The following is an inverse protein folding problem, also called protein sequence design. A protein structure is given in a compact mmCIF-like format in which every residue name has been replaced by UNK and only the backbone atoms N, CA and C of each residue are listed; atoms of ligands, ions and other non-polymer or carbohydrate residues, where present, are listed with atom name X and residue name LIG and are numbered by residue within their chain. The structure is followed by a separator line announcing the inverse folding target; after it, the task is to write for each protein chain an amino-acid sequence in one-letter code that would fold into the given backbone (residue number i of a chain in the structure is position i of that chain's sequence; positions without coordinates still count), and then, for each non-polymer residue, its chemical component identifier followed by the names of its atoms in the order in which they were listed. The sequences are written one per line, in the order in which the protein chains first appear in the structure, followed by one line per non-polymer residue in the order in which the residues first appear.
data_IF_431364312641
#
_entry.id   IF_431364312641
#
_cell.length_a   1.000
_cell.length_b   1.000
_cell.length_c   1.000
_cell.angle_alpha   90.00
_cell.angle_beta   90.00
_cell.angle_gamma   90.00
#
_symmetry.space_group_name_H-M   'P 1'
#
loop_
_entity.id
_entity.type
_entity.pdbx_description
1 polymer ?
#
# COMPACT_ATOMS: atom_id res chain seq x y z
N UNK A 1 9.22 -17.46 -9.52
CA UNK A 1 8.51 -16.29 -10.53
C UNK A 1 7.90 -15.29 -9.47
N UNK A 2 7.05 -15.69 -8.72
CA UNK A 2 6.20 -14.81 -7.17
C UNK A 2 6.93 -13.25 -7.09
N UNK A 3 8.20 -13.43 -6.67
CA UNK A 3 9.22 -12.53 -5.77
C UNK A 3 9.34 -11.28 -7.19
N UNK A 4 9.91 -12.16 -8.33
CA UNK A 4 10.23 -10.63 -9.79
C UNK A 4 8.91 -9.94 -10.25
N UNK A 5 7.43 -10.95 -10.60
CA UNK A 5 6.49 -9.93 -11.06
C UNK A 5 5.37 -9.71 -9.79
N UNK A 6 5.42 -10.38 -8.19
CA UNK A 6 4.44 -10.36 -7.73
C UNK A 6 5.09 -9.07 -6.47
N UNK A 7 5.90 -8.98 -6.06
CA UNK A 7 6.97 -8.12 -5.42
C UNK A 7 7.75 -7.27 -5.19
N UNK A 8 9.06 -7.76 -6.01
CA UNK A 8 10.03 -6.86 -6.31
C UNK A 8 10.74 -5.80 -7.05
N UNK A 9 9.62 -6.01 -8.34
CA UNK A 9 10.01 -5.17 -9.42
C UNK A 9 8.52 -4.19 -9.49
N UNK A 10 8.70 -3.24 -10.10
CA UNK A 10 7.57 -2.29 -10.46
C UNK A 10 7.20 -2.68 -12.20
N UNK A 11 5.74 -2.16 -12.16
CA UNK A 11 5.20 -2.32 -13.38
C UNK A 11 6.10 -1.48 -13.90
N UNK A 12 5.79 -1.12 -15.29
CA UNK A 12 6.24 -0.12 -16.33
C UNK A 12 5.31 1.04 -16.45
N UNK A 13 4.11 0.60 -16.41
CA UNK A 13 2.89 1.32 -16.83
C UNK A 13 2.61 2.61 -15.94
N UNK A 14 2.95 2.31 -14.30
CA UNK A 14 2.66 2.85 -13.33
C UNK A 14 3.61 3.68 -12.51
N UNK A 15 5.24 2.52 -12.52
CA UNK A 15 6.52 2.43 -11.67
C UNK A 15 6.20 1.99 -10.78
N UNK A 16 5.35 1.41 -10.19
CA UNK A 16 4.40 0.25 -8.79
C UNK A 16 4.54 -0.60 -8.46
N UNK A 17 5.50 -1.35 -7.10
CA UNK A 17 5.92 -2.34 -7.02
C UNK A 17 4.12 -2.52 -6.37
N UNK A 18 3.88 -3.81 -6.27
CA UNK A 18 2.51 -4.38 -5.99
C UNK A 18 1.92 -3.63 -4.80
N UNK A 19 3.10 -3.57 -3.52
CA UNK A 19 2.58 -3.17 -1.85
C UNK A 19 2.47 -1.53 -2.26
N UNK A 20 2.72 -0.86 -2.99
CA UNK A 20 2.29 0.68 -3.57
C UNK A 20 1.30 0.71 -3.76
N UNK A 21 0.84 -0.17 -4.75
CA UNK A 21 -0.78 0.28 -5.64
C UNK A 21 -1.77 -0.17 -4.10
N UNK A 22 -1.35 -1.45 -3.84
CA UNK A 22 -2.36 -1.77 -2.80
C UNK A 22 -2.82 -0.59 -1.62
N UNK A 23 -1.76 0.05 -1.18
CA UNK A 23 -1.95 0.84 0.01
C UNK A 23 -2.27 2.48 -0.75
N UNK A 24 -2.27 2.64 -1.83
CA UNK A 24 -2.57 3.58 -2.71
C UNK A 24 -4.36 3.73 -3.03
N UNK A 25 -4.81 2.43 -3.56
CA UNK A 25 -5.94 1.85 -3.69
C UNK A 25 -6.63 2.07 -2.54
N UNK A 26 -6.35 1.21 -1.17
CA UNK A 26 -6.34 1.25 0.00
C UNK A 26 -6.95 2.67 0.53
N UNK A 27 -5.96 3.37 0.78
CA UNK A 27 -6.07 4.68 0.98
C UNK A 27 -7.44 5.58 0.33
N UNK A 28 -7.55 5.18 -1.01
CA UNK A 28 -8.42 5.72 -2.25
C UNK A 28 -9.77 5.53 -1.82
N UNK A 29 -10.72 4.25 -1.73
CA UNK A 29 -11.45 3.35 -1.12
C UNK A 29 -11.28 4.04 0.34
N UNK A 30 -10.63 4.19 1.30
CA UNK A 30 -11.06 4.51 2.44
C UNK A 30 -11.66 5.93 1.86
N UNK A 31 -11.09 6.64 1.28
CA UNK A 31 -11.38 8.16 1.00
C UNK A 31 -10.41 9.27 1.50
N UNK A 32 -9.32 8.93 2.06
CA UNK A 32 -7.86 9.08 2.53
C UNK A 32 -7.59 9.96 1.43
N UNK A 33 -7.98 11.24 1.27
CA UNK A 33 -7.76 12.06 -0.03
C UNK A 33 -7.28 13.49 0.90
N UNK A 34 -6.35 13.85 0.23
CA UNK A 34 -5.25 15.42 0.42
C UNK A 34 -6.24 16.33 0.68
N UNK A 35 -7.34 16.27 0.78
CA UNK A 35 -8.23 17.68 1.23
C UNK A 35 -9.14 16.89 2.01
N UNK A 36 -8.52 16.00 2.99
CA UNK A 36 -8.96 15.33 4.41
C UNK A 36 -8.56 15.39 5.44
N UNK A 37 -9.42 15.04 6.58
CA UNK A 37 -8.33 14.80 8.58
C UNK A 37 -7.51 13.25 7.84
N UNK A 38 -6.40 13.42 8.44
CA UNK A 38 -5.46 12.60 8.29
C UNK A 38 -6.19 11.75 9.69
N UNK A 39 -6.15 10.20 8.78
CA UNK A 39 -6.11 8.28 9.35
C UNK A 39 -5.01 8.09 10.11
N UNK A 40 -4.89 7.27 11.17
CA UNK A 40 -4.27 6.74 11.92
C UNK A 40 -3.76 5.87 10.97
N UNK A 41 -2.59 5.76 10.66
CA UNK A 41 -1.43 4.95 9.57
C UNK A 41 -1.65 3.18 10.15
N UNK A 42 -2.47 2.69 11.62
CA UNK A 42 -2.38 1.57 12.05
C UNK A 42 -3.76 1.03 11.05
N UNK A 43 -4.74 2.16 10.63
CA UNK A 43 -6.00 1.79 9.80
C UNK A 43 -6.17 1.50 8.68
N UNK A 44 -5.02 2.21 7.89
CA UNK A 44 -4.73 2.01 6.49
C UNK A 44 -3.78 0.97 6.37
N UNK A 45 -2.95 0.62 7.52
CA UNK A 45 -2.35 -0.91 7.49
C UNK A 45 -3.23 -1.93 7.45
N UNK A 46 -4.00 -1.75 8.89
CA UNK A 46 -4.96 -3.39 8.82
C UNK A 46 -5.96 -2.95 7.52
N UNK A 47 -6.63 -1.87 6.98
CA UNK A 47 -7.26 -2.48 5.44
C UNK A 47 -6.58 -2.81 4.54
N UNK A 48 -5.26 -2.40 4.22
CA UNK A 48 -4.36 -2.66 3.30
C UNK A 48 -4.16 -4.66 3.49
N UNK A 49 -4.04 -5.22 4.99
CA UNK A 49 -3.16 -6.54 5.00
C UNK A 49 -4.90 -7.47 5.08
N UNK A 50 -5.47 -6.63 5.48
CA UNK A 50 -7.22 -7.43 5.64
C UNK A 50 -7.79 -7.62 4.04
N UNK A 51 -7.80 -7.06 3.20
CA UNK A 51 -8.19 -7.28 1.77
C UNK A 51 -6.94 -7.36 0.94
N UNK A 52 -6.35 -6.94 0.51
CA UNK A 52 -5.03 -6.61 -0.78
C UNK A 52 -4.25 -7.27 -0.13
N UNK A 53 -3.21 -7.42 0.74
CA UNK A 53 -1.65 -7.64 1.26
C UNK A 53 -1.98 -9.02 2.48
N UNK A 54 -1.80 -10.24 1.57
CA UNK A 54 -1.83 -11.11 2.59
C UNK A 54 -0.37 -11.80 3.02
N UNK A 55 0.72 -10.23 4.04
CA UNK A 55 1.62 -10.64 4.42
C UNK A 55 2.22 -9.67 5.25
N UNK A 56 3.23 -9.30 6.47
CA UNK A 56 3.10 -8.76 7.29
C UNK A 56 3.01 -7.41 7.46
N UNK A 57 2.34 -6.48 8.66
CA UNK A 57 1.73 -5.33 8.90
C UNK A 57 3.21 -4.63 8.58
N UNK A 58 4.33 -4.78 9.23
CA UNK A 58 5.23 -3.79 9.09
C UNK A 58 6.07 -3.53 7.55
N UNK A 59 5.92 -4.44 6.59
CA UNK A 59 6.43 -4.20 5.23
C UNK A 59 5.65 -3.16 4.42
N UNK A 60 4.03 -2.88 4.74
CA UNK A 60 3.54 -1.76 4.19
C UNK A 60 3.43 -0.99 5.39
N UNK A 61 3.49 -1.21 6.19
CA UNK A 61 3.70 0.58 7.23
C UNK A 61 5.48 1.01 6.71
N UNK A 62 6.18 0.31 6.89
CA UNK A 62 7.60 0.84 5.78
C UNK A 62 7.32 1.44 4.62
N UNK A 63 6.57 0.73 3.81
CA UNK A 63 5.95 1.20 2.40
C UNK A 63 5.74 2.86 2.31
N UNK A 64 4.66 2.96 3.43
CA UNK A 64 3.81 3.70 3.51
C UNK A 64 4.88 5.12 4.24
N UNK A 65 5.82 4.48 4.90
CA UNK A 65 6.44 5.33 5.72
C UNK A 65 7.68 6.30 4.34
N UNK A 66 8.51 5.49 3.75
CA UNK A 66 9.25 5.45 2.56
C UNK A 66 8.41 6.23 1.51
N UNK A 67 6.94 6.39 1.06
CA UNK A 67 6.30 6.86 0.33
C UNK A 67 5.27 9.08 0.85
N UNK A 68 5.71 8.95 2.26
CA UNK A 68 5.57 10.10 2.62
C UNK A 68 6.45 10.75 3.01
#
# INVERSE_FOLDING_TARGET
MSVIVGRALPDVRDGLKPVHRRVLYAMNVLGNDWNKAYKKSARVVGDVIGKYHPHGDSAVYDTIVRMA
#
